data_IF_956536373634
#
_entry.id   IF_956536373634
#
_cell.length_a   1.000
_cell.length_b   1.000
_cell.length_c   1.000
_cell.angle_alpha   90.00
_cell.angle_beta   90.00
_cell.angle_gamma   90.00
#
_symmetry.space_group_name_H-M   'P 1'
#
loop_
_entity.id
_entity.type
_entity.pdbx_description
1 polymer ?
#
# COMPACT_ATOMS: atom_id res chain seq x y z
N UNK A 1 11.78 -9.39 5.65
CA UNK A 1 11.15 -10.27 5.13
C UNK A 1 11.15 -10.20 3.50
N UNK A 2 11.65 -11.57 2.65
CA UNK A 2 11.45 -11.36 1.12
C UNK A 2 10.14 -11.66 1.17
N UNK A 3 9.21 -11.05 0.07
CA UNK A 3 8.19 -11.15 -0.89
C UNK A 3 7.79 -13.09 -1.27
N UNK A 4 7.00 -13.52 -0.71
CA UNK A 4 6.30 -14.82 -1.69
C UNK A 4 6.20 -14.62 -2.80
N UNK A 5 6.95 -15.07 -4.19
CA UNK A 5 6.73 -15.32 -5.09
C UNK A 5 5.46 -15.81 -5.60
N UNK A 6 4.83 -16.31 -5.30
CA UNK A 6 3.89 -16.71 -5.42
C UNK A 6 2.77 -15.85 -5.25
N UNK A 7 2.55 -15.08 -4.04
CA UNK A 7 1.32 -14.29 -3.66
C UNK A 7 2.03 -12.69 -5.13
N UNK A 8 2.96 -12.70 -4.79
CA UNK A 8 3.30 -11.22 -5.81
C UNK A 8 2.81 -12.04 -7.31
N UNK A 9 3.30 -12.92 -7.96
CA UNK A 9 2.90 -13.49 -9.74
C UNK A 9 1.06 -13.53 -9.34
N UNK A 10 0.19 -13.79 -8.10
CA UNK A 10 -0.89 -13.51 -8.03
C UNK A 10 -1.29 -12.39 -8.11
N UNK A 11 -0.86 -11.34 -7.25
CA UNK A 11 -1.02 -9.58 -7.60
C UNK A 11 -0.73 -9.26 -9.05
N UNK A 12 0.35 -9.27 -9.16
CA UNK A 12 0.65 -9.25 -10.60
C UNK A 12 -0.54 -9.21 -12.07
N UNK A 13 -1.12 -10.80 -11.68
CA UNK A 13 -2.52 -11.05 -12.72
C UNK A 13 -3.37 -9.41 -12.36
N UNK A 14 -3.81 -9.23 -11.45
CA UNK A 14 -4.65 -7.89 -11.52
C UNK A 14 -3.85 -6.37 -10.98
N UNK A 15 -2.74 -6.50 -10.97
CA UNK A 15 -1.49 -4.96 -10.92
C UNK A 15 -0.67 -5.67 -12.00
N UNK A 16 -0.70 -5.70 -13.15
CA UNK A 16 0.58 -6.33 -13.68
C UNK A 16 2.11 -5.29 -13.75
N UNK A 17 1.41 -3.44 -13.69
CA UNK A 17 2.86 -3.18 -13.68
C UNK A 17 3.58 -2.96 -12.03
N UNK A 18 3.06 -3.45 -11.33
CA UNK A 18 3.26 -3.64 -9.91
C UNK A 18 5.31 -4.50 -9.98
N UNK A 19 5.66 -3.14 -9.02
CA UNK A 19 6.82 -3.69 -8.84
C UNK A 19 7.59 -3.60 -7.10
N UNK A 20 8.44 -4.27 -7.30
CA UNK A 20 9.01 -4.66 -5.95
C UNK A 20 10.59 -3.78 -5.83
N UNK A 21 10.22 -2.79 -4.71
CA UNK A 21 11.00 -2.14 -4.52
C UNK A 21 12.09 -1.47 -3.55
N UNK A 22 13.28 -2.27 -3.51
CA UNK A 22 13.86 -2.75 -1.91
C UNK A 22 14.04 -1.20 -0.95
N UNK A 23 14.12 -1.06 -0.25
CA UNK A 23 14.61 0.17 0.88
C UNK A 23 14.89 -0.17 2.20
N UNK A 24 16.30 -0.28 2.68
CA UNK A 24 16.67 -0.05 3.85
C UNK A 24 16.88 -1.32 4.46
N UNK A 25 16.27 -2.51 3.69
CA UNK A 25 16.21 -3.74 3.81
C UNK A 25 14.58 -4.23 3.67
N UNK A 26 13.83 -3.53 3.81
CA UNK A 26 12.36 -3.40 3.23
C UNK A 26 11.79 -3.20 1.91
N UNK A 27 11.16 -4.98 1.39
CA UNK A 27 10.73 -4.94 0.36
C UNK A 27 9.36 -3.79 0.26
N UNK A 28 9.45 -3.11 -0.59
CA UNK A 28 7.96 -2.48 -0.86
C UNK A 28 6.76 -2.99 -1.71
N UNK A 29 5.99 -2.97 -2.65
CA UNK A 29 5.14 -2.68 -3.47
C UNK A 29 4.96 -1.89 -4.25
N UNK A 30 5.01 -1.31 -4.74
CA UNK A 30 5.25 0.17 -5.64
C UNK A 30 4.40 -0.54 -7.08
N UNK A 31 3.07 0.65 -6.87
CA UNK A 31 2.01 0.07 -7.93
C UNK A 31 2.18 1.48 -8.59
N UNK A 32 1.97 2.10 -10.24
CA UNK A 32 2.70 3.18 -10.88
C UNK A 32 0.89 3.35 -10.80
N UNK A 33 -0.13 2.40 -10.76
CA UNK A 33 -1.59 2.94 -11.28
C UNK A 33 -2.39 2.24 -9.96
N UNK A 34 -2.79 2.44 -9.23
CA UNK A 34 -3.60 2.09 -8.04
C UNK A 34 -4.64 2.31 -8.29
N UNK A 35 -5.89 1.70 -8.58
CA UNK A 35 -7.30 2.08 -8.53
C UNK A 35 -8.17 1.81 -6.98
N UNK A 36 -8.50 3.18 -6.79
CA UNK A 36 -8.62 3.41 -5.29
C UNK A 36 -10.41 3.69 -5.57
N UNK A 37 -11.24 2.73 -4.76
CA UNK A 37 -12.74 3.59 -4.82
C UNK A 37 -13.26 4.60 -3.81
N UNK A 38 -13.53 5.14 -3.88
CA UNK A 38 -14.43 6.70 -2.47
C UNK A 38 -14.86 6.97 -3.45
N UNK A 39 -16.50 7.17 -2.57
CA UNK A 39 -17.50 7.55 -2.59
C UNK A 39 -17.88 7.62 -4.22
N UNK A 40 -17.93 6.68 -4.70
CA UNK A 40 -18.80 5.83 -6.01
C UNK A 40 -18.04 6.57 -6.95
N UNK A 41 -16.53 6.91 -7.11
CA UNK A 41 -15.77 7.16 -7.69
C UNK A 41 -14.51 6.36 -8.00
N UNK A 42 -13.60 6.40 -8.76
CA UNK A 42 -12.72 5.64 -8.84
C UNK A 42 -11.28 6.21 -9.10
N UNK A 43 -10.52 6.54 -8.36
CA UNK A 43 -9.24 7.34 -8.11
C UNK A 43 -8.16 6.10 -8.66
N UNK A 44 -7.66 6.78 -10.13
CA UNK A 44 -6.22 6.29 -10.06
C UNK A 44 -5.12 6.75 -9.42
N UNK A 45 -4.11 6.38 -9.05
CA UNK A 45 -3.25 7.25 -7.78
C UNK A 45 -1.33 5.79 -7.78
N UNK A 46 -0.46 6.36 -7.70
CA UNK A 46 0.69 5.73 -7.56
C UNK A 46 0.55 5.23 -5.77
N UNK A 47 1.29 4.54 -5.58
CA UNK A 47 1.21 3.75 -3.91
C UNK A 47 2.27 2.64 -3.56
N UNK A 48 2.09 2.67 -3.07
CA UNK A 48 3.49 1.92 -2.53
C UNK A 48 2.96 1.18 -1.24
N UNK A 49 3.04 -0.23 -0.99
CA UNK A 49 2.65 -1.01 0.03
C UNK A 49 4.17 -1.37 0.44
N UNK A 50 4.32 -1.13 2.11
CA UNK A 50 5.21 -2.10 2.65
C UNK A 50 4.73 -2.84 3.32
N UNK A 51 5.86 -3.91 3.37
CA UNK A 51 5.74 -4.97 4.38
C UNK A 51 6.87 -5.52 5.21
N UNK A 52 6.43 -4.14 6.27
CA UNK A 52 7.19 -4.28 7.19
C UNK A 52 6.96 -3.55 8.04
N UNK A 53 7.49 -3.54 9.71
CA UNK A 53 7.26 -2.19 10.68
C UNK A 53 7.57 -1.17 10.41
N UNK A 54 6.60 -0.34 10.62
CA UNK A 54 6.86 1.33 10.26
C UNK A 54 5.99 2.18 11.42
N UNK A 55 6.77 2.26 11.79
CA UNK A 55 5.78 3.55 13.39
C UNK A 55 4.76 2.43 13.76
N UNK A 56 4.99 1.16 14.27
CA UNK A 56 4.10 0.44 15.05
C UNK A 56 2.96 -0.22 14.13
N UNK A 57 2.83 -0.20 12.83
CA UNK A 57 2.74 -0.90 11.76
C UNK A 57 3.12 -1.71 11.05
N UNK A 58 2.58 -2.91 10.95
CA UNK A 58 3.42 -4.43 10.49
C UNK A 58 3.20 -4.26 9.03
N UNK A 59 1.92 -3.62 8.20
CA UNK A 59 1.77 -3.16 6.90
C UNK A 59 1.05 -1.63 7.01
N UNK A 60 1.34 -1.38 5.93
CA UNK A 60 1.03 0.24 5.27
C UNK A 60 1.07 0.57 3.98
N UNK A 61 0.06 0.66 3.38
CA UNK A 61 -0.59 1.68 2.25
C UNK A 61 0.35 3.01 2.32
N UNK A 62 1.14 3.30 1.63
CA UNK A 62 1.12 5.52 1.09
C UNK A 62 0.62 5.40 -0.18
N UNK A 63 0.17 6.37 -0.30
CA UNK A 63 -0.07 7.00 -1.68
C UNK A 63 -0.01 8.46 -2.03
N UNK A 64 0.20 8.56 -3.08
CA UNK A 64 1.09 9.99 -3.57
C UNK A 64 0.24 11.37 -3.15
N UNK A 65 -1.02 10.71 -2.74
CA UNK A 65 -1.60 12.54 -1.86
C UNK A 65 -2.79 12.06 -1.07
N UNK A 66 -3.30 12.76 -0.28
CA UNK A 66 -4.04 12.63 0.55
C UNK A 66 -5.31 12.61 0.18
N UNK A 67 -6.72 11.37 0.25
CA UNK A 67 -7.95 11.81 -0.15
C UNK A 67 -8.77 12.37 0.59
N UNK A 68 -9.64 13.27 0.25
CA UNK A 68 -10.13 14.33 0.99
C UNK A 68 -11.58 13.28 1.70
N UNK A 69 -11.70 13.58 3.02
CA UNK A 69 -12.71 13.16 3.49
C UNK A 69 -12.69 11.44 3.62
N UNK A 70 -11.36 10.66 3.82
CA UNK A 70 -11.50 9.46 3.78
C UNK A 70 -9.91 9.65 4.61
N UNK A 71 -10.05 7.87 5.23
CA UNK A 71 -9.20 7.92 6.46
C UNK A 71 -8.65 8.66 7.21
N UNK A 72 -8.05 8.22 8.50
CA UNK A 72 -8.03 8.89 9.73
C UNK A 72 -6.25 9.67 9.84
N UNK A 73 -6.03 10.79 10.28
CA UNK A 73 -4.55 10.61 11.30
C UNK A 73 -3.51 10.70 9.88
N UNK A 74 -4.11 11.41 8.95
CA UNK A 74 -3.12 11.37 7.78
C UNK A 74 -1.48 11.53 8.25
N UNK A 75 -0.34 11.41 7.81
CA UNK A 75 1.17 11.29 7.82
C UNK A 75 2.04 11.55 6.60
N UNK A 76 3.21 11.85 6.39
CA UNK A 76 3.20 12.11 5.47
C UNK A 76 5.00 11.94 5.83
N UNK A 77 5.37 10.65 4.39
CA UNK A 77 7.03 10.43 4.93
C UNK A 77 7.60 10.24 2.88
N UNK A 78 8.75 9.98 3.87
CA UNK A 78 9.92 10.41 3.06
C UNK A 78 10.06 8.88 2.37
N UNK A 79 10.65 8.28 1.34
CA UNK A 79 10.34 6.70 0.83
C UNK A 79 10.80 6.68 -0.18
N UNK A 80 11.75 5.87 -0.96
CA UNK A 80 12.21 6.31 -2.04
C UNK A 80 12.25 7.13 -2.86
N UNK A 81 12.98 8.66 -2.54
CA UNK A 81 13.15 9.25 -3.02
C UNK A 81 11.79 10.29 -3.41
N UNK A 82 10.61 9.99 -2.73
CA UNK A 82 9.35 10.68 -2.84
C UNK A 82 8.65 10.64 -1.52
N UNK A 83 7.84 12.06 -1.62
CA UNK A 83 6.66 12.15 -0.38
C UNK A 83 5.61 10.86 -0.48
N UNK A 84 5.18 10.36 0.27
CA UNK A 84 4.15 9.56 0.70
C UNK A 84 3.20 9.80 1.49
N UNK A 85 1.60 9.80 1.36
CA UNK A 85 0.65 9.96 2.52
C UNK A 85 0.35 8.72 2.91
N UNK A 86 -0.19 8.04 4.14
CA UNK A 86 -0.55 7.29 4.53
C UNK A 86 -1.69 7.46 5.82
N UNK A 87 -3.14 7.14 5.77
CA UNK A 87 -3.51 7.29 6.85
C UNK A 87 -3.45 6.76 8.20
N UNK A 88 -3.80 6.39 9.60
CA UNK A 88 -3.69 5.61 10.41
C UNK A 88 -4.45 4.37 9.92
N UNK A 89 -3.80 3.41 9.53
CA UNK A 89 -4.86 2.21 9.60
C UNK A 89 -4.00 0.70 10.10
N UNK A 90 -4.77 0.13 10.85
CA UNK A 90 -4.32 -0.58 11.80
C UNK A 90 -4.86 -2.49 11.80
N UNK A 91 -4.36 -3.77 12.00
CA UNK A 91 -4.98 -4.53 12.28
C UNK A 91 -4.56 -5.60 11.13
N UNK A 92 -4.00 -5.36 9.97
CA UNK A 92 -3.13 -6.17 8.57
C UNK A 92 -2.23 -6.68 9.21
N UNK A 93 -1.97 -8.22 9.39
CA UNK A 93 -0.89 -8.44 9.36
C UNK A 93 -0.09 -9.33 8.29
N UNK A 94 1.09 -9.82 8.62
CA UNK A 94 1.73 -9.40 7.59
C UNK A 94 1.44 -11.28 7.59
N UNK A 95 0.67 -12.42 8.16
CA UNK A 95 0.60 -13.53 7.60
C UNK A 95 -0.54 -13.64 6.68
N UNK A 96 -1.03 -12.77 6.16
CA UNK A 96 -1.97 -12.81 5.16
C UNK A 96 -1.41 -12.90 3.47
N UNK A 97 -2.17 -13.20 2.63
CA UNK A 97 -1.76 -12.91 1.27
C UNK A 97 -1.30 -11.70 0.69
N UNK A 98 -0.65 -11.27 -0.45
CA UNK A 98 -0.60 -9.92 -0.46
C UNK A 98 -1.58 -9.49 -0.83
N UNK A 99 -2.69 -10.19 -1.83
CA UNK A 99 -3.59 -9.50 -2.16
C UNK A 99 -4.93 -9.06 -0.70
N UNK A 100 -4.93 -9.88 0.07
CA UNK A 100 -5.54 -9.40 1.04
C UNK A 100 -4.92 -8.61 2.05
N UNK A 101 -3.77 -8.15 1.89
CA UNK A 101 -3.42 -6.96 2.98
C UNK A 101 -3.81 -5.84 2.06
N UNK A 102 -3.87 -5.88 0.88
CA UNK A 102 -3.98 -4.75 -0.01
C UNK A 102 -5.56 -4.24 0.16
N UNK A 103 -5.91 -5.36 -0.22
CA UNK A 103 -7.88 -5.06 0.20
C UNK A 103 -8.16 -4.39 1.09
N UNK A 104 -7.43 -5.07 2.52
CA UNK A 104 -7.83 -4.27 3.89
C UNK A 104 -7.06 -3.02 3.77
N UNK A 105 -6.24 -2.78 2.97
CA UNK A 105 -5.63 -1.43 2.96
C UNK A 105 -6.84 -0.54 2.58
N UNK A 106 -6.82 -1.38 1.31
CA UNK A 106 -8.11 -0.06 0.37
C UNK A 106 -9.97 0.31 0.97
N UNK A 107 -9.87 -0.88 2.09
CA UNK A 107 -10.99 -0.10 3.12
C UNK A 107 -10.99 0.94 3.40
N UNK A 108 -9.97 1.38 3.88
CA UNK A 108 -10.07 2.81 4.58
C UNK A 108 -10.34 3.92 4.07
N UNK A 109 -10.39 3.58 2.07
CA UNK A 109 -10.97 4.57 1.44
C UNK A 109 -12.17 4.37 0.89
N UNK A 110 -13.07 3.39 1.13
CA UNK A 110 -14.52 3.13 0.75
C UNK A 110 -15.54 4.84 1.54
#
# INVERSE_FOLDING_TARGET
>A
MSIDPQHLAHLKTLYPDAEVMPEGGIDHIYFPVLPIETNGTVLKMKALLRLGEHQGYPTRLFVERQIANKGQNWNCFQLLGNAWWAPSWNYVTLDLPLCAILANHLTVFR
#
